data_IF_267277614288
#
_entry.id   IF_267277614288
#
_cell.length_a   1.000
_cell.length_b   1.000
_cell.length_c   1.000
_cell.angle_alpha   90.00
_cell.angle_beta   90.00
_cell.angle_gamma   90.00
#
_symmetry.space_group_name_H-M   'P 1'
#
loop_
_entity.id
_entity.type
_entity.pdbx_description
1 polymer ?
#
# COMPACT_ATOMS: atom_id res chain seq x y z
N UNK A 1 -7.77 30.58 0.80
CA UNK A 1 -9.17 30.78 1.42
C UNK A 1 -9.28 28.54 1.86
N UNK A 2 -9.53 28.44 3.03
CA UNK A 2 -9.47 27.25 3.16
C UNK A 2 -10.69 26.47 3.45
N UNK A 3 -11.26 25.63 2.30
CA UNK A 3 -12.68 25.36 2.55
C UNK A 3 -12.65 24.13 3.29
N UNK A 4 -12.96 24.24 4.28
CA UNK A 4 -13.43 23.03 5.49
C UNK A 4 -14.66 22.64 4.76
N UNK A 5 -14.10 21.17 4.42
CA UNK A 5 -15.10 20.33 4.32
C UNK A 5 -15.57 19.75 5.43
N UNK A 6 -17.76 20.74 5.52
CA UNK A 6 -17.84 20.03 7.11
C UNK A 6 -19.14 18.69 6.16
N UNK A 7 -18.57 18.08 6.45
CA UNK A 7 -19.78 16.78 6.24
C UNK A 7 -21.21 16.62 7.56
N UNK A 8 -21.63 17.31 7.32
CA UNK A 8 -22.92 17.22 7.46
C UNK A 8 -24.04 16.83 7.46
N UNK A 9 -23.82 15.58 7.07
CA UNK A 9 -25.24 14.13 7.08
C UNK A 9 -25.09 13.17 8.19
N UNK A 10 -25.72 13.74 9.36
CA UNK A 10 -25.99 12.75 10.12
C UNK A 10 -26.76 13.10 11.44
N UNK A 11 -27.76 14.23 11.16
CA UNK A 11 -28.44 14.55 12.43
C UNK A 11 -30.24 14.82 12.32
N UNK A 12 -30.58 13.20 11.81
CA UNK A 12 -31.99 13.51 11.63
C UNK A 12 -32.83 12.01 11.71
N UNK A 13 -32.92 11.53 12.34
CA UNK A 13 -33.42 10.26 12.52
C UNK A 13 -33.82 9.50 13.38
N UNK A 14 -34.20 10.64 14.83
CA UNK A 14 -34.75 10.03 16.04
C UNK A 14 -36.17 10.43 16.60
N UNK A 15 -36.76 9.61 16.27
CA UNK A 15 -38.09 9.58 16.76
C UNK A 15 -38.97 9.24 16.22
N UNK A 16 -39.85 8.30 16.66
CA UNK A 16 -41.32 7.85 16.32
C UNK A 16 -40.64 6.32 16.04
N UNK A 17 -41.15 5.28 16.99
CA UNK A 17 -41.98 4.45 17.26
C UNK A 17 -42.04 3.26 18.07
N UNK A 18 -42.88 3.57 19.38
CA UNK A 18 -42.89 2.67 20.07
C UNK A 18 -44.35 2.51 19.96
N UNK A 19 -44.71 1.08 20.53
CA UNK A 19 -45.70 0.52 20.48
C UNK A 19 -46.44 -0.58 19.93
N UNK A 20 -46.56 -1.92 19.94
CA UNK A 20 -47.98 -2.27 20.12
C UNK A 20 -47.10 -4.14 19.96
N UNK A 21 -46.83 -4.69 21.09
CA UNK A 21 -48.02 -5.54 21.53
C UNK A 21 -48.34 -7.03 20.48
N UNK A 22 -47.78 -8.16 21.39
CA UNK A 22 -48.11 -9.01 22.02
C UNK A 22 -48.62 -10.00 21.61
N UNK A 23 -48.44 -11.51 21.88
CA UNK A 23 -49.37 -12.80 21.69
C UNK A 23 -49.37 -13.36 20.48
N UNK A 24 -48.28 -14.64 20.23
CA UNK A 24 -49.57 -15.99 20.91
C UNK A 24 -48.41 -17.05 21.09
N UNK A 25 -47.61 -18.03 21.78
CA UNK A 25 -48.32 -19.46 21.91
C UNK A 25 -47.61 -20.19 20.67
N UNK A 26 -46.73 -20.92 21.58
CA UNK A 26 -46.42 -22.24 21.50
C UNK A 26 -46.20 -23.47 20.20
N UNK A 27 -45.44 -23.98 19.57
CA UNK A 27 -44.87 -25.34 18.92
C UNK A 27 -43.44 -25.58 19.84
N UNK A 28 -43.60 -26.23 20.46
CA UNK A 28 -42.65 -27.30 20.63
C UNK A 28 -41.90 -27.99 19.72
N UNK A 29 -40.64 -27.57 18.79
CA UNK A 29 -39.83 -28.96 18.52
C UNK A 29 -38.77 -28.53 19.00
N UNK A 30 -38.37 -29.62 19.40
CA UNK A 30 -37.23 -30.14 20.14
C UNK A 30 -35.73 -29.74 19.37
N UNK A 31 -34.89 -28.96 19.44
CA UNK A 31 -33.69 -28.93 18.18
C UNK A 31 -32.87 -29.61 18.49
N UNK A 32 -32.55 -30.96 17.53
CA UNK A 32 -31.42 -31.62 17.79
C UNK A 32 -30.21 -30.73 17.94
N UNK A 33 -29.18 -31.02 19.14
CA UNK A 33 -27.71 -30.11 19.42
C UNK A 33 -27.27 -30.69 18.47
N UNK A 34 -27.25 -29.50 17.06
CA UNK A 34 -25.84 -29.70 16.50
C UNK A 34 -24.96 -29.16 17.26
N UNK A 35 -24.05 -29.49 17.71
CA UNK A 35 -22.36 -29.16 18.42
C UNK A 35 -22.15 -27.86 17.24
N UNK A 36 -22.30 -26.47 17.79
CA UNK A 36 -21.95 -25.66 16.88
C UNK A 36 -20.35 -25.64 17.21
N UNK A 37 -19.82 -25.80 16.32
CA UNK A 37 -18.14 -25.92 16.36
C UNK A 37 -17.87 -24.20 17.28
N UNK A 38 -17.17 -24.16 18.11
CA UNK A 38 -16.93 -22.92 18.61
C UNK A 38 -16.27 -22.13 17.56
N UNK A 39 -16.59 -20.59 17.30
CA UNK A 39 -16.18 -19.73 16.57
C UNK A 39 -14.67 -19.25 17.08
N UNK A 40 -14.00 -19.72 16.24
CA UNK A 40 -12.78 -19.51 16.16
C UNK A 40 -12.11 -18.17 17.07
N UNK A 41 -11.99 -17.64 18.29
CA UNK A 41 -11.88 -16.85 19.11
C UNK A 41 -10.44 -15.86 18.32
N UNK A 42 -10.31 -15.30 17.90
CA UNK A 42 -9.64 -14.42 17.33
C UNK A 42 -9.30 -13.76 17.85
N UNK A 43 -7.99 -14.06 19.18
CA UNK A 43 -7.56 -13.20 19.70
C UNK A 43 -6.64 -11.87 19.35
N UNK A 44 -7.04 -10.71 19.42
CA UNK A 44 -6.66 -9.45 18.90
C UNK A 44 -7.74 -9.05 17.32
N UNK A 45 -7.18 -7.14 17.27
CA UNK A 45 -7.90 -6.88 16.06
C UNK A 45 -7.47 -7.66 14.74
N UNK A 46 -7.52 -7.45 13.75
CA UNK A 46 -7.67 -8.00 12.56
C UNK A 46 -8.31 -7.23 11.31
N UNK A 47 -7.07 -7.55 10.75
CA UNK A 47 -7.22 -6.62 9.00
C UNK A 47 -8.00 -7.52 8.32
N UNK A 48 -8.84 -7.00 7.29
CA UNK A 48 -9.09 -7.41 6.10
C UNK A 48 -8.98 -6.64 5.23
N UNK A 49 -8.45 -7.48 3.65
CA UNK A 49 -8.04 -6.76 2.60
C UNK A 49 -9.31 -7.10 1.72
N UNK A 50 -9.56 -5.70 1.49
CA UNK A 50 -10.57 -5.00 0.65
C UNK A 50 -10.40 -4.40 -1.15
N UNK A 51 -9.05 -4.05 -0.92
CA UNK A 51 -9.03 -3.31 -2.55
C UNK A 51 -7.78 -4.30 -2.78
N UNK A 52 -6.78 -4.67 -2.05
CA UNK A 52 -5.45 -4.99 -2.63
C UNK A 52 -5.48 -6.54 -3.54
N UNK A 53 -4.76 -6.72 -4.37
CA UNK A 53 -5.10 -8.12 -5.36
C UNK A 53 -4.07 -8.88 -4.95
N UNK A 54 -2.47 -8.82 -4.87
CA UNK A 54 -1.43 -9.54 -4.44
C UNK A 54 -1.08 -10.20 -2.95
N UNK A 55 -2.15 -10.17 -2.63
CA UNK A 55 -1.76 -10.41 -0.75
C UNK A 55 -3.65 -10.40 -0.14
N UNK A 56 -3.56 -11.78 0.41
CA UNK A 56 -4.76 -12.01 1.27
C UNK A 56 -4.03 -12.32 3.01
N UNK A 57 -4.93 -12.44 3.70
CA UNK A 57 -4.59 -12.39 5.42
C UNK A 57 -5.77 -13.50 5.99
N UNK A 58 -5.46 -14.23 6.68
CA UNK A 58 -5.80 -15.65 7.43
C UNK A 58 -5.63 -15.80 9.56
N UNK A 59 -6.30 -15.56 9.74
CA UNK A 59 -6.26 -15.33 11.37
C UNK A 59 -6.66 -16.55 11.78
N UNK A 60 -5.98 -17.24 12.19
CA UNK A 60 -5.87 -18.21 13.20
C UNK A 60 -6.32 -17.55 15.13
N UNK A 61 -6.06 -18.29 15.65
CA UNK A 61 -6.06 -18.39 16.93
C UNK A 61 -4.49 -18.28 17.82
N UNK A 62 -3.51 -18.57 17.27
CA UNK A 62 -2.16 -18.03 17.73
C UNK A 62 -1.26 -18.30 16.61
N UNK A 63 -1.54 -17.98 15.56
CA UNK A 63 -1.19 -17.42 14.28
C UNK A 63 -1.77 -16.42 12.86
N UNK A 64 -1.31 -16.71 12.31
CA UNK A 64 -1.90 -15.77 11.06
C UNK A 64 -1.68 -15.78 9.73
N UNK A 65 -1.82 -16.09 8.55
CA UNK A 65 -1.03 -16.68 7.14
C UNK A 65 -1.48 -15.53 6.49
N UNK A 66 -0.67 -14.92 6.00
CA UNK A 66 -0.40 -14.17 4.63
C UNK A 66 -0.11 -14.96 3.58
N UNK A 67 -1.17 -14.79 2.56
CA UNK A 67 -1.21 -15.37 0.74
C UNK A 67 -0.43 -14.33 0.23
N UNK A 68 0.62 -14.65 -0.21
CA UNK A 68 1.34 -13.59 -1.09
C UNK A 68 1.31 -13.87 -2.78
N UNK A 69 0.45 -13.30 -3.62
CA UNK A 69 0.42 -13.66 -4.77
C UNK A 69 1.57 -13.26 -5.31
N UNK A 70 2.20 -12.62 -5.71
CA UNK A 70 3.57 -11.87 -5.93
C UNK A 70 4.54 -13.13 -6.20
N UNK A 71 4.72 -13.76 -4.90
CA UNK A 71 5.55 -15.21 -4.93
C UNK A 71 5.17 -15.75 -4.77
N UNK A 72 4.06 -15.97 -4.75
CA UNK A 72 3.19 -17.31 -4.92
C UNK A 72 3.18 -18.28 -3.56
N UNK A 73 3.72 -17.62 -2.90
CA UNK A 73 3.96 -18.16 -1.33
C UNK A 73 3.25 -17.66 -0.13
N UNK A 74 2.31 -18.68 0.65
CA UNK A 74 1.97 -18.43 2.03
C UNK A 74 3.37 -18.23 3.45
N UNK A 75 2.74 -16.79 3.85
CA UNK A 75 3.70 -16.85 5.60
C UNK A 75 2.85 -17.06 6.27
N UNK A 76 3.78 -18.29 7.28
CA UNK A 76 2.86 -18.32 8.70
C UNK A 76 3.59 -17.40 9.68
N UNK A 77 2.37 -16.66 10.21
CA UNK A 77 3.44 -15.64 11.04
C UNK A 77 2.72 -16.63 12.54
N UNK A 78 3.87 -16.55 13.35
CA UNK A 78 3.40 -17.10 14.94
C UNK A 78 3.46 -16.07 15.80
N UNK A 79 2.83 -16.20 16.37
CA UNK A 79 3.19 -14.88 18.16
C UNK A 79 4.52 -16.07 18.72
N UNK A 80 5.00 -14.69 19.13
CA UNK A 80 5.91 -15.07 20.17
C UNK A 80 5.88 -15.81 21.30
N UNK A 81 4.74 -15.60 21.68
CA UNK A 81 4.32 -16.39 23.41
C UNK A 81 3.79 -17.76 22.46
N UNK A 82 3.41 -18.19 21.43
CA UNK A 82 2.93 -19.54 21.04
C UNK A 82 4.04 -20.30 21.28
N UNK A 83 3.42 -21.31 21.65
CA UNK A 83 4.36 -22.79 21.52
C UNK A 83 4.76 -23.38 20.38
N UNK A 84 4.21 -22.83 19.17
CA UNK A 84 4.07 -23.07 17.82
C UNK A 84 5.56 -22.42 17.50
N UNK A 85 5.91 -21.58 17.94
CA UNK A 85 7.06 -20.63 17.51
C UNK A 85 8.40 -20.97 17.85
N UNK A 86 8.34 -21.64 18.81
CA UNK A 86 9.66 -22.60 19.43
C UNK A 86 9.50 -23.93 18.53
N UNK A 87 8.59 -24.45 17.73
CA UNK A 87 8.97 -25.74 17.19
C UNK A 87 8.67 -25.74 16.01
N UNK A 88 8.11 -24.63 15.55
CA UNK A 88 7.74 -25.22 14.21
C UNK A 88 9.01 -24.01 13.06
N UNK A 89 9.58 -24.37 12.19
CA UNK A 89 10.46 -23.70 11.16
C UNK A 89 9.93 -23.59 9.76
N UNK A 90 9.06 -23.55 9.09
CA UNK A 90 9.01 -23.50 7.58
C UNK A 90 10.00 -22.58 6.61
N UNK A 91 10.57 -23.97 5.88
CA UNK A 91 11.39 -22.59 4.70
C UNK A 91 11.19 -23.73 3.33
N UNK A 92 10.05 -23.90 2.80
CA UNK A 92 9.82 -24.43 1.19
C UNK A 92 9.44 -23.36 0.37
N UNK A 93 9.26 -24.11 -0.80
CA UNK A 93 9.43 -23.11 -2.06
C UNK A 93 7.71 -22.61 -1.67
N UNK A 94 6.84 -23.14 -1.14
CA UNK A 94 5.25 -22.66 -0.86
C UNK A 94 4.92 -22.30 0.81
N UNK A 95 5.68 -22.24 1.78
CA UNK A 95 5.59 -22.18 2.87
C UNK A 95 7.13 -21.49 3.39
N UNK A 96 6.93 -20.01 4.26
CA UNK A 96 8.06 -19.86 4.99
C UNK A 96 7.38 -19.25 6.28
N UNK A 97 7.72 -19.39 7.30
CA UNK A 97 7.16 -18.98 8.65
C UNK A 97 8.15 -17.88 9.66
N UNK A 98 7.60 -17.11 10.11
CA UNK A 98 8.14 -16.06 10.97
C UNK A 98 7.36 -15.62 12.04
N UNK A 99 8.42 -14.90 13.05
CA UNK A 99 7.85 -15.25 14.75
C UNK A 99 7.66 -13.45 14.53
N UNK A 100 6.12 -13.17 15.38
CA UNK A 100 5.72 -11.99 14.85
C UNK A 100 5.52 -11.43 16.76
N UNK A 101 5.54 -10.41 17.25
CA UNK A 101 6.54 -9.06 16.16
C UNK A 101 7.65 -9.46 16.10
N UNK A 102 7.87 -8.34 14.47
CA UNK A 102 9.48 -8.76 14.09
C UNK A 102 10.08 -7.90 15.02
N UNK A 103 11.21 -8.74 15.71
CA UNK A 103 11.98 -7.92 16.49
C UNK A 103 13.26 -7.15 15.76
N UNK A 104 13.69 -7.53 14.62
CA UNK A 104 14.05 -6.23 13.51
C UNK A 104 13.74 -6.74 12.20
N UNK A 105 14.53 -5.97 11.51
CA UNK A 105 13.90 -6.52 9.94
C UNK A 105 14.78 -5.50 8.95
N UNK A 106 15.34 -5.90 7.69
CA UNK A 106 15.58 -4.69 6.82
C UNK A 106 14.69 -4.77 5.65
N UNK A 107 14.61 -3.60 4.99
CA UNK A 107 13.98 -3.27 3.69
C UNK A 107 14.93 -3.30 2.51
N UNK A 108 14.35 -3.89 1.76
CA UNK A 108 14.85 -3.15 0.22
C UNK A 108 14.04 -1.56 0.22
N UNK A 109 14.80 -1.00 -0.10
CA UNK A 109 14.23 0.83 -0.20
C UNK A 109 14.51 1.29 -1.38
N UNK A 110 15.17 0.30 -2.38
CA UNK A 110 15.71 0.93 -4.14
C UNK A 110 13.69 0.76 -4.82
N UNK A 111 12.81 0.01 -3.90
CA UNK A 111 11.57 -0.02 -4.63
C UNK A 111 10.32 0.12 -3.88
N UNK A 112 10.65 -0.49 -2.50
CA UNK A 112 9.67 -0.22 -1.40
C UNK A 112 9.31 1.06 -0.70
N UNK A 113 8.35 1.07 -0.78
CA UNK A 113 7.86 2.61 -0.13
C UNK A 113 7.85 2.40 1.72
N UNK A 114 9.00 2.79 2.18
CA UNK A 114 9.19 2.96 3.63
C UNK A 114 8.25 3.70 4.68
N UNK A 115 7.75 5.17 4.11
CA UNK A 115 6.90 5.48 4.47
C UNK A 115 5.53 4.80 5.29
N UNK A 116 5.64 3.48 4.92
CA UNK A 116 4.55 2.53 5.81
C UNK A 116 5.10 2.39 6.77
N UNK A 117 6.24 1.98 6.95
CA UNK A 117 6.68 1.57 8.65
C UNK A 117 6.70 2.94 9.62
N UNK A 118 7.02 3.74 9.16
CA UNK A 118 6.94 5.08 9.52
C UNK A 118 5.42 5.52 10.54
N UNK A 119 4.26 5.45 9.00
CA UNK A 119 3.17 5.25 9.52
C UNK A 119 2.59 4.30 10.49
N UNK A 120 3.25 2.82 10.43
CA UNK A 120 2.88 1.99 11.72
C UNK A 120 3.55 2.49 12.82
N UNK A 121 4.57 2.98 12.82
CA UNK A 121 5.36 3.16 14.43
C UNK A 121 6.35 1.99 14.75
N UNK A 122 6.91 1.91 13.63
CA UNK A 122 8.14 0.40 13.75
C UNK A 122 9.32 0.61 13.05
N UNK A 123 9.56 1.96 12.99
CA UNK A 123 11.25 2.24 12.76
C UNK A 123 12.10 1.69 13.81
N UNK A 124 11.94 2.13 15.25
CA UNK A 124 12.75 1.22 16.08
C UNK A 124 13.15 -0.06 15.79
N UNK A 125 12.38 -1.15 15.22
CA UNK A 125 12.62 -2.72 14.17
C UNK A 125 13.36 -2.29 13.28
N UNK A 126 13.50 -1.61 12.35
CA UNK A 126 13.88 -1.03 11.05
C UNK A 126 15.45 -1.38 11.40
N UNK A 127 16.29 -2.17 10.93
CA UNK A 127 17.56 -2.55 11.45
C UNK A 127 18.09 -2.38 10.13
N UNK A 128 18.07 -2.71 9.08
CA UNK A 128 18.16 -2.76 7.60
C UNK A 128 17.76 -1.83 6.83
N UNK A 129 18.33 -0.95 5.91
CA UNK A 129 17.95 -0.15 4.28
C UNK A 129 19.10 -0.79 3.42
N UNK A 130 18.48 -0.77 1.44
CA UNK A 130 19.65 -1.29 0.71
C UNK A 130 20.08 0.14 0.33
N UNK A 131 19.22 0.99 0.38
CA UNK A 131 19.94 2.33 -0.49
C UNK A 131 19.64 3.58 0.85
N UNK A 132 20.30 4.66 0.96
CA UNK A 132 20.05 5.41 1.73
C UNK A 132 19.35 6.97 1.36
N UNK A 133 19.26 6.53 -0.24
CA UNK A 133 18.02 7.74 -0.86
C UNK A 133 16.76 7.04 -1.03
N UNK A 134 16.40 7.49 0.68
CA UNK A 134 14.82 7.37 0.93
C UNK A 134 14.13 9.00 1.16
N UNK A 135 13.15 9.11 0.57
CA UNK A 135 11.80 10.24 1.12
C UNK A 135 12.06 10.42 2.58
N UNK A 136 11.68 9.47 3.21
CA UNK A 136 11.02 9.48 4.84
C UNK A 136 12.24 9.87 5.55
N UNK A 137 12.29 11.26 5.99
CA UNK A 137 12.95 12.17 7.26
C UNK A 137 13.52 10.90 8.75
N UNK A 138 12.40 10.36 9.09
CA UNK A 138 12.34 9.50 10.14
C UNK A 138 13.64 8.15 10.08
N UNK A 139 13.38 7.90 8.52
CA UNK A 139 14.30 6.78 8.49
C UNK A 139 15.85 7.18 8.12
N UNK A 140 15.64 8.44 7.46
CA UNK A 140 16.88 9.01 7.14
C UNK A 140 17.94 9.16 8.79
N UNK A 141 16.69 10.32 9.66
CA UNK A 141 17.46 9.96 10.65
C UNK A 141 18.41 9.23 11.80
N UNK A 142 17.18 7.85 11.55
CA UNK A 142 17.98 6.44 12.19
C UNK A 142 18.71 6.10 11.31
N UNK A 143 19.12 6.12 10.42
CA UNK A 143 20.25 5.51 9.73
C UNK A 143 21.11 6.54 9.83
N UNK A 144 21.43 7.89 10.08
CA UNK A 144 22.17 9.03 10.67
C UNK A 144 22.57 9.01 11.85
N UNK A 145 21.55 8.40 12.63
CA UNK A 145 22.14 7.79 14.20
C UNK A 145 22.72 6.80 14.45
N UNK A 146 22.59 5.80 13.22
CA UNK A 146 23.51 4.34 13.57
C UNK A 146 22.42 3.42 13.98
N UNK A 147 21.66 3.62 14.12
CA UNK A 147 20.00 2.91 14.09
C UNK A 147 19.94 2.05 13.26
N UNK A 148 20.10 2.15 12.31
CA UNK A 148 19.70 1.67 11.01
C UNK A 148 21.17 1.84 10.21
N UNK A 149 21.49 0.33 9.47
CA UNK A 149 22.60 0.06 8.82
C UNK A 149 22.43 -0.24 7.48
N UNK A 150 23.33 0.71 6.62
CA UNK A 150 23.14 0.14 5.22
C UNK A 150 23.54 -1.30 5.21
N UNK A 151 22.86 -2.28 4.35
CA UNK A 151 22.62 -3.77 4.04
C UNK A 151 22.74 -3.97 2.28
N UNK A 152 23.95 -4.61 2.10
CA UNK A 152 24.14 -5.35 0.85
C UNK A 152 23.50 -6.36 0.74
N UNK A 153 22.67 -6.21 -0.33
CA UNK A 153 22.09 -7.46 -0.82
C UNK A 153 22.60 -8.91 -1.14
N UNK A 154 23.60 -8.93 -1.33
CA UNK A 154 24.25 -10.01 -1.86
C UNK A 154 25.07 -10.47 -0.46
N UNK A 155 25.10 -9.97 0.84
CA UNK A 155 25.51 -10.25 1.95
C UNK A 155 25.00 -11.22 2.47
N UNK A 156 24.82 -12.49 2.17
CA UNK A 156 23.85 -13.89 3.24
C UNK A 156 24.14 -13.80 4.20
N UNK A 157 25.60 -13.20 5.04
CA UNK A 157 25.77 -13.71 6.22
C UNK A 157 25.05 -12.11 7.18
N UNK A 158 25.10 -10.99 6.58
CA UNK A 158 24.70 -9.28 7.52
C UNK A 158 22.69 -10.01 7.36
N UNK A 159 22.46 -10.30 6.06
CA UNK A 159 20.77 -10.48 5.38
C UNK A 159 20.23 -11.78 6.91
N UNK A 160 21.04 -12.66 7.03
CA UNK A 160 20.65 -13.73 8.24
C UNK A 160 20.42 -13.22 9.72
N UNK A 161 21.08 -12.30 10.14
CA UNK A 161 20.66 -11.41 11.40
C UNK A 161 18.96 -10.95 11.59
N UNK A 162 18.51 -10.61 10.85
CA UNK A 162 17.27 -9.97 10.69
C UNK A 162 16.14 -11.46 10.65
N UNK A 163 15.09 -10.89 11.31
CA UNK A 163 13.85 -11.84 11.67
C UNK A 163 13.21 -11.73 10.01
N UNK A 164 13.07 -10.58 9.12
CA UNK A 164 12.52 -10.61 8.54
C UNK A 164 13.56 -9.82 7.15
N UNK A 165 13.42 -9.94 5.98
CA UNK A 165 13.52 -8.89 4.94
C UNK A 165 12.72 -8.59 4.26
N UNK A 166 12.38 -7.09 3.71
CA UNK A 166 11.05 -7.15 2.96
C UNK A 166 11.97 -7.07 1.63
N UNK A 167 11.53 -7.75 0.85
CA UNK A 167 12.17 -7.41 -0.88
C UNK A 167 11.40 -6.82 -1.74
N UNK A 168 11.60 -6.63 -2.60
CA UNK A 168 10.70 -5.87 -4.12
C UNK A 168 10.98 -6.43 -4.76
N UNK A 169 12.33 -7.26 -5.08
CA UNK A 169 12.51 -8.02 -6.20
C UNK A 169 12.58 -9.31 -5.85
N UNK A 170 11.67 -10.25 -6.55
CA UNK A 170 11.38 -11.94 -6.17
C UNK A 170 12.23 -13.00 -6.89
N UNK A 171 12.83 -12.52 -7.92
CA UNK A 171 14.30 -12.86 -7.86
C UNK A 171 15.17 -13.33 -6.87
N UNK A 172 15.23 -12.68 -6.09
CA UNK A 172 16.06 -12.46 -4.92
C UNK A 172 16.09 -13.80 -3.52
N UNK A 173 14.34 -13.97 -3.78
CA UNK A 173 14.07 -14.53 -2.63
C UNK A 173 14.53 -16.22 -2.40
N UNK A 174 16.09 -15.85 -2.16
CA UNK A 174 16.56 -16.98 -1.80
C UNK A 174 17.16 -17.79 0.06
N UNK A 175 16.19 -16.45 0.96
CA UNK A 175 16.30 -16.62 1.97
C UNK A 175 15.00 -17.49 2.96
N UNK A 176 15.26 -18.07 3.99
CA UNK A 176 13.95 -18.66 4.75
C UNK A 176 12.89 -17.12 5.10
N UNK A 177 13.91 -16.05 5.77
CA UNK A 177 13.60 -14.89 6.50
C UNK A 177 13.06 -14.21 5.33
N UNK A 178 13.40 -14.04 3.77
CA UNK A 178 13.15 -12.85 2.84
C UNK A 178 11.29 -13.52 3.04
N UNK A 179 10.82 -11.67 2.46
CA UNK A 179 9.41 -11.83 2.48
C UNK A 179 8.91 -10.59 1.16
N UNK A 180 8.30 -11.22 0.57
CA UNK A 180 7.80 -9.99 -0.47
C UNK A 180 7.40 -8.85 -0.43
N UNK A 181 7.72 -8.22 -0.60
CA UNK A 181 7.02 -6.43 -0.27
C UNK A 181 6.92 -6.17 -1.98
N UNK A 182 6.14 -5.90 -2.35
CA UNK A 182 5.39 -5.48 -3.82
C UNK A 182 4.53 -4.42 -4.17
N UNK A 183 3.86 -3.34 -3.28
CA UNK A 183 2.99 -2.95 -3.46
C UNK A 183 3.06 -2.48 -4.71
N UNK A 184 4.53 -2.02 -5.58
CA UNK A 184 4.45 -1.62 -6.75
C UNK A 184 3.61 -2.14 -7.78
N UNK A 185 3.54 -4.11 -7.46
CA UNK A 185 2.61 -4.45 -8.48
C UNK A 185 1.59 -4.02 -8.65
N UNK A 186 1.03 -3.61 -7.84
CA UNK A 186 -0.64 -3.18 -7.84
C UNK A 186 -0.89 -2.14 -8.49
N UNK A 187 -1.90 -2.20 -9.62
CA UNK A 187 -2.47 -1.41 -10.65
C UNK A 187 -3.46 -0.08 -9.47
N UNK A 188 -3.58 0.01 -8.87
CA UNK A 188 -4.55 1.18 -8.37
C UNK A 188 -3.83 1.48 -6.79
N UNK A 189 -4.16 3.48 -6.88
CA UNK A 189 -3.55 4.20 -5.67
C UNK A 189 -4.18 2.96 -4.32
N UNK A 190 -5.28 2.76 -4.50
CA UNK A 190 -6.11 2.01 -2.91
C UNK A 190 -5.22 0.69 -2.67
N UNK A 191 -5.14 -0.23 -4.14
CA UNK A 191 -4.49 -1.41 -3.96
C UNK A 191 -2.92 -0.97 -3.44
N UNK A 192 -2.30 -0.21 -3.66
CA UNK A 192 -0.79 -0.16 -2.83
C UNK A 192 -1.16 0.59 -2.04
N UNK A 193 -1.79 1.42 -1.50
CA UNK A 193 -1.92 1.89 0.14
C UNK A 193 -2.42 0.75 0.93
N UNK A 194 -2.99 0.17 0.41
CA UNK A 194 -3.66 -1.44 1.25
C UNK A 194 -2.50 -2.37 1.60
N UNK A 195 -1.51 -2.31 1.31
CA UNK A 195 0.05 -3.16 1.75
C UNK A 195 0.17 -2.30 3.29
N UNK A 196 -0.05 -1.35 3.63
CA UNK A 196 -0.10 -0.87 5.47
C UNK A 196 -0.39 -2.08 6.06
N UNK A 197 -1.57 -2.92 5.73
CA UNK A 197 -2.32 -3.88 6.22
C UNK A 197 -1.78 -5.44 6.46
N UNK A 198 -0.45 -5.38 5.33
CA UNK A 198 0.37 -6.63 5.01
C UNK A 198 1.58 -6.24 6.12
N UNK A 199 2.32 -5.14 6.16
CA UNK A 199 3.12 -4.70 7.47
C UNK A 199 2.64 -4.68 8.60
N UNK A 200 1.16 -4.02 8.75
CA UNK A 200 0.85 -4.42 9.85
C UNK A 200 0.57 -5.75 10.42
N UNK A 201 0.34 -6.90 10.08
CA UNK A 201 0.36 -8.07 10.31
C UNK A 201 1.39 -8.51 11.00
N UNK A 202 2.76 -8.28 10.54
CA UNK A 202 3.87 -8.66 10.61
C UNK A 202 4.54 -8.08 12.30
N UNK A 203 3.38 -6.45 12.26
CA UNK A 203 4.11 -6.28 13.26
C UNK A 203 3.23 -6.24 14.61
N UNK A 204 2.39 -7.10 14.42
CA UNK A 204 0.71 -6.91 15.41
C UNK A 204 0.56 -5.75 15.62
N UNK A 205 0.06 -4.99 14.42
CA UNK A 205 -0.71 -3.51 14.69
C UNK A 205 -1.27 -3.40 13.79
N UNK A 206 -2.53 -4.33 13.60
CA UNK A 206 -3.64 -4.20 12.59
C UNK A 206 -4.47 -2.83 13.12
N UNK A 207 -4.49 -2.87 13.86
CA UNK A 207 -5.49 -1.59 14.48
C UNK A 207 -5.13 -0.43 14.20
N UNK A 208 -3.88 -0.17 13.90
CA UNK A 208 -3.15 1.47 13.50
C UNK A 208 -2.90 0.75 11.54
N UNK A 209 -2.97 0.02 11.38
CA UNK A 209 -2.69 -0.50 10.14
C UNK A 209 -4.13 0.43 9.30
N UNK A 210 -4.83 -0.78 10.06
CA UNK A 210 -6.55 -0.25 9.59
C UNK A 210 -7.15 1.38 9.68
N UNK A 211 -6.59 1.58 10.94
CA UNK A 211 -6.75 3.37 10.87
C UNK A 211 -6.37 3.91 9.80
N UNK A 212 -5.11 3.93 9.51
CA UNK A 212 -4.51 4.65 8.72
C UNK A 212 -5.10 4.34 7.10
N UNK A 213 -5.08 3.09 6.55
CA UNK A 213 -5.60 3.09 5.38
C UNK A 213 -6.79 3.40 5.48
N UNK A 214 -8.01 3.51 6.32
CA UNK A 214 -9.48 3.55 6.07
C UNK A 214 -9.06 5.38 6.01
N UNK A 215 -8.56 6.00 6.76
CA UNK A 215 -7.89 7.38 6.54
C UNK A 215 -7.88 7.68 5.38
N UNK A 216 -6.83 7.00 4.72
CA UNK A 216 -6.58 7.26 3.17
C UNK A 216 -7.17 7.09 2.50
N UNK A 217 -7.92 5.92 2.53
CA UNK A 217 -9.17 5.71 1.39
C UNK A 217 -10.48 6.62 1.71
N UNK A 218 -10.95 7.25 2.69
CA UNK A 218 -11.75 8.22 2.90
C UNK A 218 -11.40 9.26 2.08
N UNK A 219 -10.46 9.78 2.59
CA UNK A 219 -9.78 11.08 1.60
C UNK A 219 -9.83 11.02 0.09
N UNK A 220 -8.98 10.17 -0.19
CA UNK A 220 -9.03 9.80 -1.88
C UNK A 220 -10.21 9.65 -2.44
N UNK A 221 -11.21 8.96 -1.69
CA UNK A 221 -12.51 8.81 -2.30
C UNK A 221 -13.50 9.95 -2.52
N UNK A 222 -13.08 10.99 -0.95
CA UNK A 222 -13.71 12.17 -0.70
C UNK A 222 -13.12 13.48 -2.16
N UNK A 223 -11.51 13.29 -1.80
CA UNK A 223 -11.15 14.04 -3.51
C UNK A 223 -11.93 13.50 -4.68
N UNK A 224 -11.58 12.49 -5.13
CA UNK A 224 -11.78 11.93 -6.88
C UNK A 224 -13.51 11.96 -6.57
N UNK A 225 -14.49 11.77 -5.94
CA UNK A 225 -15.75 11.95 -5.69
C UNK A 225 -15.88 13.79 -5.97
N UNK A 226 -15.11 14.67 -5.29
CA UNK A 226 -15.17 16.06 -5.65
C UNK A 226 -14.83 16.21 -7.15
N UNK A 227 -13.72 15.73 -7.52
CA UNK A 227 -12.98 15.79 -8.70
C UNK A 227 -14.02 15.89 -10.04
N UNK A 228 -15.06 14.29 -9.77
CA UNK A 228 -15.78 14.00 -10.70
C UNK A 228 -17.31 15.33 -10.60
N UNK A 229 -17.55 15.72 -9.79
CA UNK A 229 -18.23 16.60 -9.64
C UNK A 229 -18.13 18.16 -9.92
N UNK A 230 -16.70 18.59 -10.21
CA UNK A 230 -16.41 19.82 -11.11
C UNK A 230 -16.94 20.06 -12.03
N UNK A 231 -17.74 20.64 -13.11
CA UNK A 231 -18.42 21.03 -14.14
C UNK A 231 -17.94 21.70 -14.49
N UNK A 232 -16.08 21.91 -14.56
CA UNK A 232 -15.56 22.60 -15.14
C UNK A 232 -15.59 21.98 -17.04
N UNK A 233 -15.98 22.95 -17.17
CA UNK A 233 -15.67 22.84 -19.45
C UNK A 233 -14.12 22.60 -19.84
N UNK A 234 -12.95 22.65 -18.99
CA UNK A 234 -11.74 22.49 -19.09
C UNK A 234 -11.44 21.62 -18.16
N UNK A 235 -10.71 20.47 -18.53
CA UNK A 235 -10.33 19.39 -17.78
C UNK A 235 -8.95 19.47 -17.96
N UNK A 236 -7.48 19.76 -16.58
CA UNK A 236 -6.23 19.63 -17.33
C UNK A 236 -5.85 18.57 -17.87
N UNK A 237 -4.70 18.93 -18.93
CA UNK A 237 -4.19 17.25 -19.74
C UNK A 237 -2.76 17.24 -18.86
N UNK A 238 -3.12 16.12 -18.14
CA UNK A 238 -1.74 15.80 -17.13
C UNK A 238 -1.02 14.15 -18.30
N UNK A 239 0.50 14.72 -18.70
CA UNK A 239 1.70 13.94 -19.09
C UNK A 239 2.38 13.24 -17.72
N UNK A 240 2.75 12.12 -17.68
CA UNK A 240 3.68 11.51 -16.65
C UNK A 240 4.89 11.33 -17.68
N UNK A 241 6.00 11.55 -17.13
CA UNK A 241 7.30 11.52 -18.01
C UNK A 241 8.69 10.98 -16.75
N UNK A 242 9.20 10.54 -17.27
CA UNK A 242 10.43 9.22 -16.80
C UNK A 242 12.05 9.84 -17.92
N UNK A 243 12.90 10.25 -17.19
CA UNK A 243 14.03 9.86 -17.42
C UNK A 243 15.08 8.54 -17.46
N UNK A 244 15.14 8.29 -18.27
CA UNK A 244 16.03 7.15 -18.14
C UNK A 244 16.91 6.68 -19.09
N UNK A 245 18.43 6.80 -18.90
CA UNK A 245 19.50 6.67 -19.35
C UNK A 245 19.23 7.16 -20.85
N UNK A 246 19.15 8.55 -20.49
CA UNK A 246 19.28 9.42 -21.93
C UNK A 246 18.16 9.57 -22.66
N UNK A 247 16.99 8.86 -22.21
CA UNK A 247 15.77 8.97 -22.66
C UNK A 247 15.02 9.76 -22.04
N UNK A 248 13.94 10.67 -22.41
CA UNK A 248 12.70 11.04 -22.08
C UNK A 248 11.55 10.03 -22.63
N UNK A 249 10.25 9.15 -21.66
CA UNK A 249 9.73 8.63 -22.35
C UNK A 249 8.12 9.33 -21.26
N UNK A 250 7.04 8.67 -21.58
CA UNK A 250 6.05 9.05 -20.79
C UNK A 250 5.45 7.53 -20.10
N UNK A 251 4.89 7.68 -19.04
CA UNK A 251 5.04 6.70 -18.04
C UNK A 251 3.46 6.25 -18.61
N UNK A 252 3.62 4.67 -18.61
CA UNK A 252 1.38 4.09 -19.11
C UNK A 252 0.87 3.22 -17.63
N UNK A 253 2.09 3.26 -16.72
CA UNK A 253 1.44 2.73 -15.65
C UNK A 253 0.14 2.88 -14.93
N UNK A 254 -0.80 1.54 -14.90
CA UNK A 254 -2.17 1.74 -14.67
C UNK A 254 -2.02 2.40 -13.25
N UNK A 255 -1.17 2.61 -12.30
CA UNK A 255 -1.18 3.35 -11.02
C UNK A 255 -1.30 4.58 -11.39
N UNK A 256 -0.03 5.64 -11.95
CA UNK A 256 0.09 6.61 -12.33
C UNK A 256 -1.67 7.28 -13.45
N UNK A 257 -1.79 6.58 -14.14
CA UNK A 257 -3.13 7.21 -14.98
C UNK A 257 -4.25 7.44 -14.38
N UNK A 258 -4.60 5.87 -13.33
CA UNK A 258 -6.03 6.55 -12.35
C UNK A 258 -5.77 7.50 -11.42
N UNK A 259 -4.77 8.09 -10.85
CA UNK A 259 -4.61 9.17 -10.49
C UNK A 259 -5.12 10.14 -10.87
N UNK A 260 -4.25 10.26 -12.52
CA UNK A 260 -4.95 11.44 -13.01
C UNK A 260 -6.22 11.74 -13.41
N UNK A 261 -6.73 10.86 -13.43
CA UNK A 261 -8.71 10.33 -14.48
C UNK A 261 -9.30 10.39 -12.75
N UNK A 262 -8.80 10.18 -11.53
CA UNK A 262 -9.76 9.97 -10.59
C UNK A 262 -9.43 11.74 -9.77
N UNK A 263 -8.46 12.31 -10.47
CA UNK A 263 -7.97 13.63 -10.21
C UNK A 263 -9.10 14.88 -11.02
N UNK A 264 -9.67 13.94 -12.18
CA UNK A 264 -10.71 15.00 -12.63
C UNK A 264 -10.12 15.68 -14.31
N UNK A 265 -8.56 14.93 -14.34
CA UNK A 265 -8.03 15.04 -15.35
C UNK A 265 -7.82 14.25 -16.36
N UNK A 266 -7.61 15.03 -17.48
CA UNK A 266 -7.04 13.84 -18.87
C UNK A 266 -5.59 13.82 -19.12
N UNK A 267 -5.91 12.52 -19.58
CA UNK A 267 -4.14 11.89 -19.95
C UNK A 267 -3.98 12.19 -21.07
N UNK A 268 -2.64 12.69 -21.54
CA UNK A 268 -1.76 12.59 -22.78
C UNK A 268 -2.73 11.97 -23.60
N UNK A 269 -2.92 11.83 -25.29
CA UNK A 269 -3.14 11.24 -25.81
C UNK A 269 -2.14 10.15 -26.36
N UNK A 270 -2.46 8.56 -26.61
CA UNK A 270 -1.92 7.34 -26.87
C UNK A 270 -0.78 7.33 -27.81
N UNK A 271 -1.17 8.22 -29.20
CA UNK A 271 -0.32 8.78 -29.90
C UNK A 271 0.96 9.49 -29.77
N UNK A 272 1.06 9.81 -28.89
CA UNK A 272 2.00 10.59 -27.72
C UNK A 272 2.95 10.45 -27.02
N UNK A 273 1.67 9.42 -26.16
CA UNK A 273 2.63 8.71 -25.11
C UNK A 273 3.28 7.50 -25.47
N UNK A 274 3.26 6.96 -26.68
CA UNK A 274 4.21 6.09 -27.21
C UNK A 274 5.15 6.54 -27.62
N UNK A 275 5.59 7.60 -27.98
CA UNK A 275 7.00 8.41 -28.66
C UNK A 275 7.99 8.32 -27.68
N UNK A 276 9.27 8.30 -27.68
CA UNK A 276 10.64 8.20 -27.15
C UNK A 276 11.59 9.49 -27.47
N UNK A 277 12.08 10.10 -26.76
CA UNK A 277 12.84 11.14 -27.50
C UNK A 277 14.05 11.22 -26.44
N UNK A 278 15.17 11.03 -27.15
CA UNK A 278 16.76 11.32 -27.38
C UNK A 278 16.95 12.46 -26.55
N UNK A 279 17.62 12.61 -24.85
CA UNK A 279 18.43 14.07 -24.68
C UNK A 279 19.22 14.29 -25.27
N UNK A 280 20.28 14.07 -26.31
CA UNK A 280 21.08 14.04 -27.51
C UNK A 280 21.27 14.60 -28.74
N UNK A 281 19.58 14.53 -28.78
CA UNK A 281 19.09 14.45 -29.94
C UNK A 281 18.32 15.83 -30.11
N UNK A 282 18.78 17.27 -30.71
CA UNK A 282 18.24 18.39 -30.52
C UNK A 282 16.52 18.27 -31.33
N UNK A 283 16.55 17.61 -32.46
CA UNK A 283 15.53 17.54 -33.26
C UNK A 283 14.21 16.45 -32.45
N UNK A 284 14.74 15.62 -31.66
CA UNK A 284 13.93 14.39 -30.36
C UNK A 284 13.24 15.80 -29.44
N UNK A 285 14.14 16.39 -29.10
CA UNK A 285 13.95 17.55 -27.56
C UNK A 285 13.08 18.68 -28.46
N UNK A 286 13.15 19.06 -29.46
CA UNK A 286 12.26 20.59 -30.04
C UNK A 286 10.87 19.62 -30.05
N UNK A 287 10.72 18.29 -31.06
CA UNK A 287 9.41 17.28 -30.42
C UNK A 287 8.88 17.67 -29.31
N UNK A 288 10.06 17.17 -28.67
CA UNK A 288 9.40 16.94 -26.47
C UNK A 288 8.81 17.92 -26.37
N UNK A 289 9.86 19.39 -26.40
CA UNK A 289 9.54 20.54 -26.21
C UNK A 289 7.73 21.09 -26.83
N UNK A 290 7.97 20.82 -28.31
CA UNK A 290 6.93 21.50 -28.44
C UNK A 290 5.09 20.39 -27.91
N UNK A 291 5.46 18.85 -27.79
CA UNK A 291 4.49 18.24 -27.13
C UNK A 291 4.01 19.18 -25.75
N UNK A 292 4.85 19.51 -25.26
CA UNK A 292 5.00 19.99 -23.42
C UNK A 292 4.03 21.17 -23.87
N UNK A 293 5.16 22.07 -24.48
CA UNK A 293 4.14 23.10 -25.04
C UNK A 293 2.97 23.41 -25.53
N UNK A 294 2.26 22.50 -26.47
CA UNK A 294 1.18 22.37 -26.84
C UNK A 294 -0.19 21.94 -25.59
N UNK A 295 0.49 21.15 -24.83
CA UNK A 295 -0.26 21.15 -23.55
C UNK A 295 -0.11 22.34 -22.82
N UNK A 296 0.80 22.88 -22.78
CA UNK A 296 0.62 24.35 -21.87
C UNK A 296 -0.33 25.95 -22.98
N UNK A 297 -0.65 25.61 -23.90
CA UNK A 297 -0.86 26.60 -24.81
C UNK A 297 -2.71 26.49 -24.80
N UNK A 298 -3.22 25.15 -24.10
CA UNK A 298 -4.52 24.79 -23.85
C UNK A 298 -4.97 25.37 -22.32
N UNK A 299 -3.99 25.66 -21.49
CA UNK A 299 -3.92 26.06 -20.16
C UNK A 299 -3.66 27.76 -20.35
N UNK A 300 -5.03 28.71 -19.71
CA UNK A 300 -5.09 29.98 -20.02
C UNK A 300 -3.77 30.85 -19.52
N UNK A 301 -3.22 31.49 -20.04
CA UNK A 301 -2.13 32.29 -20.04
C UNK A 301 -1.57 32.89 -18.03
N UNK A 302 -2.64 32.21 -17.46
CA UNK A 302 -2.09 32.32 -16.22
C UNK A 302 -1.26 31.86 -15.69
N UNK A 303 -1.30 30.80 -16.17
CA UNK A 303 -0.26 29.29 -15.56
C UNK A 303 0.80 29.24 -15.88
N UNK A 304 1.35 29.64 -16.55
CA UNK A 304 3.32 29.99 -17.19
C UNK A 304 4.03 30.14 -16.12
N UNK A 305 4.20 29.90 -14.81
CA UNK A 305 4.74 30.10 -13.92
C UNK A 305 5.08 29.15 -13.22
N UNK A 306 4.78 27.78 -13.52
CA UNK A 306 5.14 26.26 -12.76
C UNK A 306 6.07 25.91 -13.80
N UNK A 307 6.95 26.34 -14.77
CA UNK A 307 7.76 25.68 -15.16
C UNK A 307 9.36 26.17 -14.45
N UNK A 308 9.72 26.75 -14.35
CA UNK A 308 11.35 26.92 -13.44
C UNK A 308 11.60 25.99 -12.35
N UNK A 309 12.19 24.97 -12.61
CA UNK A 309 12.90 24.06 -11.78
C UNK A 309 13.91 23.33 -12.62
#
# INVERSE_FOLDING_TARGET
MAVACSCSCCLQVLLLWAALWAVALAAVAVPAKLKAAPAPVVAGPVSRVEDARMFQIYYGQSFKVIKNFGDGKSYLLMQNTSKMASKTKYCTGRIKSFVIPLANFSVDTTASPVSFFELLGVLESLKGITSNQVASQCVLQSYTSGNTQLVNRTDAQTLSQFSAQFISNIDDDKGCNFAAYVPLEEDTPLQRAEWIKYLGTFANSEDRANAVYDAIKRNYLCLSKAAANLSTRFKPIVAWIVYTQGMWTFVKESYALQYVTDAGAEIVDATITNKRFNSSDSEDMDNFHAILCIGMMELSPSLSWFLEI
#
